data_IF_413827419502
#
_entry.id   IF_413827419502
#
_cell.length_a   1.000
_cell.length_b   1.000
_cell.length_c   1.000
_cell.angle_alpha   90.00
_cell.angle_beta   90.00
_cell.angle_gamma   90.00
#
_symmetry.space_group_name_H-M   'P 1'
#
loop_
_entity.id
_entity.type
_entity.pdbx_description
1 polymer ?
#
# COMPACT_ATOMS: atom_id res chain seq x y z
N UNK A 1 8.70 0.01 -10.60
CA UNK A 1 8.19 0.81 -10.10
C UNK A 1 8.80 1.53 -9.06
N UNK A 2 9.04 0.31 -7.98
CA UNK A 2 10.23 0.42 -6.79
C UNK A 2 10.70 1.94 -6.61
N UNK A 3 11.83 1.67 -7.86
CA UNK A 3 12.75 2.99 -7.88
C UNK A 3 12.60 4.07 -7.85
N UNK A 4 10.87 4.57 -7.97
CA UNK A 4 10.39 5.86 -8.82
C UNK A 4 11.20 6.39 -10.26
N UNK A 5 11.88 5.32 -10.78
CA UNK A 5 12.38 5.52 -12.11
C UNK A 5 11.43 5.41 -13.06
N UNK A 6 10.66 6.25 -13.16
CA UNK A 6 9.27 6.40 -14.28
C UNK A 6 9.61 6.67 -15.95
N UNK A 7 11.27 7.46 -15.84
CA UNK A 7 11.17 7.81 -17.57
C UNK A 7 11.66 6.28 -17.99
N UNK A 8 12.00 4.99 -17.39
CA UNK A 8 12.64 3.73 -17.87
C UNK A 8 11.28 3.34 -17.84
N UNK A 9 10.68 3.31 -17.04
CA UNK A 9 9.34 2.43 -17.36
C UNK A 9 8.29 2.41 -18.49
N UNK A 10 8.46 4.05 -18.86
CA UNK A 10 7.57 4.02 -20.45
C UNK A 10 7.75 3.64 -20.95
N UNK A 11 9.46 3.36 -21.64
CA UNK A 11 9.38 2.56 -23.18
C UNK A 11 9.28 1.21 -22.80
N UNK A 12 9.29 0.58 -21.75
CA UNK A 12 8.62 -0.86 -21.03
C UNK A 12 7.36 -0.85 -21.50
N UNK A 13 6.63 0.14 -21.04
CA UNK A 13 5.06 0.25 -21.29
C UNK A 13 4.50 -0.20 -22.94
N UNK A 14 5.40 0.66 -23.82
CA UNK A 14 5.15 0.33 -24.87
C UNK A 14 5.61 -0.99 -25.64
N UNK A 15 6.47 -1.79 -25.02
CA UNK A 15 6.87 -3.03 -25.22
C UNK A 15 5.92 -3.98 -24.98
N UNK A 16 5.53 -4.01 -23.49
CA UNK A 16 4.30 -4.97 -23.49
C UNK A 16 3.22 -4.22 -23.80
N UNK A 17 2.65 -3.22 -24.35
CA UNK A 17 1.12 -2.98 -25.20
C UNK A 17 1.41 -4.15 -26.45
N UNK A 18 2.64 -3.89 -27.43
CA UNK A 18 3.16 -4.64 -28.64
C UNK A 18 2.97 -6.02 -28.08
N UNK A 19 2.78 -6.80 -26.85
CA UNK A 19 2.70 -8.24 -26.79
C UNK A 19 1.26 -8.33 -26.17
N UNK A 20 0.75 -7.79 -25.24
CA UNK A 20 -0.30 -7.66 -24.45
C UNK A 20 -1.13 -6.09 -24.59
N UNK A 21 -2.08 -5.95 -24.95
CA UNK A 21 -2.62 -4.28 -24.97
C UNK A 21 -3.47 -4.07 -23.34
N UNK A 22 -3.80 -5.38 -23.50
CA UNK A 22 -4.49 -5.04 -21.93
C UNK A 22 -3.78 -4.76 -21.06
N UNK A 23 -2.71 -5.40 -20.91
CA UNK A 23 -1.60 -5.65 -19.76
C UNK A 23 -0.97 -4.30 -20.03
N UNK A 24 -0.44 -3.58 -21.19
CA UNK A 24 0.07 -2.46 -21.82
C UNK A 24 -0.33 -1.09 -21.27
N UNK A 25 -1.94 -1.40 -21.41
CA UNK A 25 -2.29 0.00 -21.18
C UNK A 25 -3.23 -0.23 -19.53
N UNK A 26 -3.06 -1.34 -19.22
CA UNK A 26 -2.85 -1.27 -17.42
C UNK A 26 -1.78 -0.40 -17.01
N UNK A 27 -0.82 -1.41 -17.47
CA UNK A 27 0.96 -0.55 -17.32
C UNK A 27 0.73 1.46 -17.01
N UNK A 28 0.23 1.46 -18.60
CA UNK A 28 0.23 2.86 -18.63
C UNK A 28 -0.35 3.74 -17.92
N UNK A 29 -1.43 3.10 -17.59
CA UNK A 29 -2.40 4.06 -16.02
C UNK A 29 -2.00 3.73 -14.95
N UNK A 30 -0.79 2.97 -14.31
CA UNK A 30 0.37 2.80 -13.31
C UNK A 30 1.08 3.99 -13.23
N UNK A 31 1.70 4.12 -14.69
CA UNK A 31 2.94 4.79 -14.58
C UNK A 31 1.91 6.49 -14.65
N UNK A 32 1.22 6.77 -15.29
CA UNK A 32 0.80 7.91 -15.27
C UNK A 32 0.48 8.42 -14.16
N UNK A 33 -0.43 7.67 -13.79
CA UNK A 33 -0.72 7.51 -11.78
C UNK A 33 0.46 8.15 -10.93
N UNK A 34 1.46 7.93 -11.50
CA UNK A 34 2.65 7.91 -10.18
C UNK A 34 3.88 8.81 -10.98
N UNK A 35 3.27 9.84 -12.38
CA UNK A 35 3.29 11.04 -12.71
C UNK A 35 2.43 11.95 -11.98
N UNK A 36 1.26 11.90 -11.20
CA UNK A 36 0.47 12.53 -10.77
C UNK A 36 -0.57 12.93 -11.71
N UNK A 37 -0.22 12.31 -13.40
CA UNK A 37 -1.32 12.34 -14.16
C UNK A 37 -2.50 11.85 -14.19
N UNK A 38 -3.32 11.93 -13.11
CA UNK A 38 -4.20 11.37 -12.76
C UNK A 38 -5.45 11.16 -13.77
N UNK A 39 -5.66 12.41 -14.36
CA UNK A 39 -7.10 12.57 -15.07
C UNK A 39 -6.77 11.53 -16.53
N UNK A 40 -5.26 11.07 -16.99
CA UNK A 40 -5.44 10.50 -18.15
C UNK A 40 -5.13 9.21 -17.79
N UNK A 41 -4.43 8.64 -16.39
CA UNK A 41 -4.58 7.30 -15.65
C UNK A 41 -5.99 6.76 -15.92
N UNK A 42 -6.97 8.02 -15.27
CA UNK A 42 -8.48 7.80 -14.88
C UNK A 42 -9.20 7.35 -16.33
N UNK A 43 -8.65 8.34 -17.39
CA UNK A 43 -9.57 7.86 -18.85
C UNK A 43 -9.04 6.57 -19.22
N UNK A 44 -7.56 6.33 -19.20
CA UNK A 44 -7.25 4.62 -19.52
C UNK A 44 -8.34 3.85 -19.24
N UNK A 45 -8.07 3.59 -17.42
CA UNK A 45 -8.67 2.53 -16.39
C UNK A 45 -9.87 2.41 -16.98
N UNK A 46 -11.26 3.94 -17.20
CA UNK A 46 -12.70 3.92 -17.74
C UNK A 46 -12.71 2.90 -18.97
N UNK A 47 -11.90 3.01 -20.10
CA UNK A 47 -11.53 2.51 -21.08
C UNK A 47 -11.55 1.18 -20.85
N UNK A 48 -10.44 0.84 -20.23
CA UNK A 48 -10.25 -0.79 -20.19
C UNK A 48 -11.17 -1.50 -19.45
N UNK A 49 -11.67 -0.99 -18.19
CA UNK A 49 -12.75 -1.36 -17.53
C UNK A 49 -14.20 -1.38 -18.19
N UNK A 50 -14.30 -0.80 -19.41
CA UNK A 50 -15.54 -1.49 -20.09
C UNK A 50 -15.17 -2.45 -21.25
N UNK A 51 -13.73 -2.43 -21.45
CA UNK A 51 -13.45 -3.57 -22.58
C UNK A 51 -13.28 -4.90 -21.45
N UNK A 52 -12.82 -4.84 -20.43
CA UNK A 52 -12.80 -5.99 -19.68
C UNK A 52 -13.92 -6.82 -19.24
N UNK A 53 -14.91 -5.88 -18.79
CA UNK A 53 -16.78 -6.34 -19.21
C UNK A 53 -16.99 -6.68 -19.71
N UNK A 54 -16.93 -6.59 -21.01
CA UNK A 54 -17.40 -7.01 -22.08
C UNK A 54 -17.17 -8.26 -22.63
N UNK A 55 -15.52 -8.50 -22.10
CA UNK A 55 -14.52 -9.71 -22.51
C UNK A 55 -14.59 -10.56 -21.29
N UNK A 56 -15.42 -10.67 -20.16
CA UNK A 56 -15.30 -11.26 -18.98
C UNK A 56 -14.22 -11.40 -17.88
N UNK A 57 -13.18 -10.59 -18.41
CA UNK A 57 -11.49 -10.74 -17.49
C UNK A 57 -12.11 -10.23 -16.44
N UNK A 58 -12.56 -10.92 -15.51
CA UNK A 58 -12.34 -10.73 -13.92
C UNK A 58 -10.84 -10.19 -13.35
N UNK A 59 -10.10 -10.87 -13.88
CA UNK A 59 -8.92 -10.50 -12.65
C UNK A 59 -8.45 -9.09 -13.34
N UNK A 60 -8.36 -8.49 -14.03
CA UNK A 60 -8.36 -7.49 -14.95
C UNK A 60 -9.40 -6.42 -14.58
N UNK A 61 -10.33 -7.07 -14.33
CA UNK A 61 -11.37 -6.11 -13.61
C UNK A 61 -11.31 -5.83 -11.78
N UNK A 62 -10.74 -6.51 -11.88
CA UNK A 62 -10.48 -6.53 -10.25
C UNK A 62 -9.13 -5.87 -10.23
N UNK A 63 -8.46 -5.59 -10.75
CA UNK A 63 -7.01 -4.92 -11.07
C UNK A 63 -7.07 -3.06 -11.34
N UNK A 64 -8.29 -3.09 -12.05
CA UNK A 64 -8.49 -1.72 -12.58
C UNK A 64 -9.10 -1.25 -11.68
N UNK A 65 -10.17 -1.70 -10.53
CA UNK A 65 -10.44 -1.64 -9.39
C UNK A 65 -9.90 -0.97 -8.51
N UNK A 66 -9.03 -2.01 -8.12
CA UNK A 66 -7.91 -1.33 -6.98
C UNK A 66 -7.25 -0.34 -7.54
N UNK A 67 -6.66 0.04 -8.38
CA UNK A 67 -6.15 0.83 -9.23
C UNK A 67 -6.77 2.49 -9.35
N UNK A 68 -8.10 2.27 -9.30
CA UNK A 68 -8.93 3.53 -9.16
C UNK A 68 -9.55 3.31 -8.16
N UNK A 69 -9.43 2.87 -7.07
CA UNK A 69 -9.59 3.25 -5.87
C UNK A 69 -8.63 3.82 -5.21
N UNK A 70 -7.53 3.53 -5.94
CA UNK A 70 -5.85 4.38 -5.11
C UNK A 70 -6.14 5.89 -5.69
N UNK A 71 -6.99 6.21 -6.66
CA UNK A 71 -7.24 7.22 -7.56
C UNK A 71 -8.37 8.57 -6.92
N UNK A 72 -9.35 7.49 -6.18
CA UNK A 72 -9.56 8.10 -5.34
C UNK A 72 -9.57 8.59 -4.24
N UNK A 73 -8.14 7.76 -3.50
CA UNK A 73 -7.63 8.39 -2.39
C UNK A 73 -7.06 9.37 -2.62
N UNK A 74 -6.35 9.57 -3.72
CA UNK A 74 -5.34 11.41 -4.30
C UNK A 74 -6.99 12.42 -4.57
N UNK A 75 -7.93 12.11 -5.38
CA UNK A 75 -9.29 13.02 -5.91
C UNK A 75 -10.17 13.59 -5.00
N UNK A 76 -10.70 12.45 -4.27
CA UNK A 76 -12.11 12.43 -3.94
C UNK A 76 -12.61 11.99 -2.61
N UNK A 77 -11.60 11.10 -1.70
CA UNK A 77 -11.20 10.67 -0.51
C UNK A 77 -11.17 9.39 0.00
N UNK A 78 -11.36 8.90 1.15
CA UNK A 78 -11.01 7.44 1.16
C UNK A 78 -12.69 7.03 0.92
N UNK A 79 -13.69 7.57 1.30
CA UNK A 79 -15.20 6.86 1.39
C UNK A 79 -15.74 6.51 -0.28
N UNK A 80 -15.16 7.34 -1.11
CA UNK A 80 -15.82 6.96 -2.32
C UNK A 80 -14.90 5.65 -3.26
N UNK A 81 -13.73 5.23 -2.31
CA UNK A 81 -13.53 3.74 -2.82
C UNK A 81 -13.94 2.83 -1.92
N UNK A 82 -14.53 2.73 -0.99
CA UNK A 82 -15.40 1.52 -0.28
C UNK A 82 -16.52 1.10 -1.18
N UNK A 83 -17.19 1.21 -2.15
CA UNK A 83 -18.25 0.51 -2.87
C UNK A 83 -17.42 0.17 -3.74
N UNK A 84 -16.36 0.46 -4.60
CA UNK A 84 -15.69 -0.26 -5.49
C UNK A 84 -14.57 -1.30 -4.84
N UNK A 85 -13.71 -1.53 -3.59
CA UNK A 85 -12.86 -2.04 -2.84
C UNK A 85 -13.80 -3.07 -2.40
N UNK A 86 -15.25 -3.21 -1.58
CA UNK A 86 -16.17 -4.12 -1.33
C UNK A 86 -16.66 -5.29 -2.97
N UNK A 87 -16.96 -4.24 -3.45
CA UNK A 87 -17.62 -5.11 -4.98
C UNK A 87 -16.52 -5.80 -5.79
N UNK A 88 -14.75 -5.58 -5.63
CA UNK A 88 -13.69 -6.07 -5.95
C UNK A 88 -13.28 -7.11 -5.50
N UNK A 89 -13.94 -7.19 -3.61
CA UNK A 89 -13.22 -8.11 -3.07
C UNK A 89 -14.60 -9.14 -3.35
N UNK A 90 -15.61 -8.84 -3.37
CA UNK A 90 -16.80 -10.36 -3.57
C UNK A 90 -16.47 -10.33 -5.32
N UNK A 91 -15.95 -10.16 -6.03
CA UNK A 91 -15.59 -10.85 -7.11
C UNK A 91 -14.21 -11.74 -6.96
N UNK A 92 -13.08 -10.91 -6.24
CA UNK A 92 -12.07 -12.08 -6.03
C UNK A 92 -12.36 -13.00 -5.22
N UNK A 93 -13.42 -13.31 -4.11
CA UNK A 93 -13.76 -14.26 -3.33
C UNK A 93 -14.68 -15.13 -4.18
N UNK A 94 -15.60 -14.74 -5.17
CA UNK A 94 -16.52 -15.39 -5.94
C UNK A 94 -15.91 -16.00 -7.24
N UNK A 95 -14.33 -15.67 -7.96
CA UNK A 95 -14.14 -16.54 -8.79
C UNK A 95 -12.42 -17.07 -7.91
N UNK A 96 -12.49 -17.02 -6.83
CA UNK A 96 -11.42 -18.03 -5.68
C UNK A 96 -9.63 -17.94 -6.56
N UNK A 97 -9.85 -16.18 -6.66
CA UNK A 97 -8.47 -15.27 -6.84
C UNK A 97 -8.12 -14.29 -5.44
N UNK A 98 -7.39 -15.57 -5.10
CA UNK A 98 -6.73 -15.39 -3.21
C UNK A 98 -5.70 -14.56 -3.35
N UNK A 99 -4.87 -14.73 -4.58
CA UNK A 99 -4.32 -13.36 -4.24
C UNK A 99 -4.93 -11.44 -3.99
N UNK A 100 -5.51 -11.52 -5.31
CA UNK A 100 -6.23 -10.36 -5.42
C UNK A 100 -7.40 -10.13 -4.33
N UNK A 101 -7.92 -11.21 -3.37
CA UNK A 101 -8.88 -11.04 -2.43
C UNK A 101 -7.72 -10.02 -2.01
N UNK A 102 -6.46 -10.62 -1.08
CA UNK A 102 -5.63 -10.56 -0.43
C UNK A 102 -5.36 -9.00 -0.46
N UNK A 103 -5.26 -8.74 -1.75
CA UNK A 103 -4.66 -7.33 -2.15
C UNK A 103 -5.47 -6.18 -2.03
N UNK A 104 -6.92 -6.78 -2.24
CA UNK A 104 -7.93 -5.98 -2.00
C UNK A 104 -8.17 -5.53 -0.33
N UNK A 105 -7.77 -6.49 0.60
CA UNK A 105 -7.85 -6.82 2.01
C UNK A 105 -7.00 -5.69 2.36
N UNK A 106 -6.12 -5.41 1.60
CA UNK A 106 -4.81 -4.38 1.97
C UNK A 106 -5.55 -3.14 1.99
N UNK A 107 -5.94 -2.94 0.61
CA UNK A 107 -6.60 -1.39 0.12
C UNK A 107 -7.71 -1.16 1.22
N UNK A 108 -8.97 -2.12 1.82
CA UNK A 108 -9.63 -1.91 2.27
C UNK A 108 -9.34 -1.83 3.64
N UNK A 109 -8.37 -2.20 4.19
CA UNK A 109 -7.84 -2.01 5.50
C UNK A 109 -7.15 -0.68 5.31
N UNK A 110 -6.25 -0.40 4.96
CA UNK A 110 -6.05 1.06 4.34
C UNK A 110 -6.95 2.01 4.37
N UNK A 111 -7.58 1.76 3.76
CA UNK A 111 -8.89 2.57 3.63
C UNK A 111 -9.61 2.80 4.78
N UNK A 112 -10.15 1.87 5.83
CA UNK A 112 -10.41 1.95 6.85
C UNK A 112 -9.71 2.64 8.37
N UNK A 113 -8.64 2.61 7.95
CA UNK A 113 -7.59 3.03 8.97
C UNK A 113 -7.35 4.59 8.53
N UNK A 114 -7.78 5.09 7.06
CA UNK A 114 -7.78 6.45 6.66
C UNK A 114 -9.00 7.09 7.23
N UNK A 115 -9.77 6.17 7.08
CA UNK A 115 -11.47 6.75 7.64
C UNK A 115 -11.32 6.68 9.50
N UNK A 116 -10.35 6.36 10.10
CA UNK A 116 -10.55 6.57 11.50
C UNK A 116 -11.33 5.52 12.06
N UNK A 117 -10.74 4.69 11.58
CA UNK A 117 -11.46 2.47 12.25
C UNK A 117 -10.58 2.13 12.10
N UNK A 118 -9.18 2.27 13.05
CA UNK A 118 -7.94 1.25 12.92
C UNK A 118 -8.64 -0.64 13.62
N UNK A 119 -9.32 -0.78 14.64
CA UNK A 119 -9.87 -1.75 15.08
C UNK A 119 -10.55 -2.75 13.62
N UNK A 120 -11.48 -1.52 13.20
CA UNK A 120 -12.64 -2.51 12.14
C UNK A 120 -10.91 -3.07 11.04
N UNK A 121 -10.13 -1.79 10.69
CA UNK A 121 -8.74 -1.63 10.31
C UNK A 121 -7.88 -3.42 10.36
N UNK A 122 -7.87 -2.99 11.64
CA UNK A 122 -6.59 -4.36 11.46
C UNK A 122 -7.86 -5.68 11.67
N UNK A 123 -8.75 -5.62 12.36
CA UNK A 123 -10.09 -6.83 12.27
C UNK A 123 -9.28 -7.51 10.94
N UNK A 124 -10.06 -6.36 9.70
CA UNK A 124 -10.20 -7.13 8.29
C UNK A 124 -8.54 -7.72 7.79
N UNK A 125 -7.95 -6.88 8.55
CA UNK A 125 -6.23 -7.39 7.76
C UNK A 125 -5.89 -8.58 8.39
N UNK A 126 -6.50 -9.04 9.44
CA UNK A 126 -5.94 -9.93 10.46
C UNK A 126 -6.37 -11.08 9.29
N UNK A 127 -7.69 -11.29 8.30
CA UNK A 127 -7.86 -12.05 7.84
C UNK A 127 -7.39 -12.60 6.32
N UNK A 128 -6.48 -11.23 5.69
CA UNK A 128 -5.83 -11.95 5.41
C UNK A 128 -4.02 -11.99 5.38
N UNK A 129 -3.91 -12.11 6.38
CA UNK A 129 -2.62 -12.27 7.13
C UNK A 129 -1.53 -13.29 6.72
N UNK A 130 -2.31 -14.63 6.89
CA UNK A 130 -1.75 -15.63 6.25
C UNK A 130 -1.37 -15.95 5.42
N UNK A 131 -2.38 -16.04 4.53
CA UNK A 131 -2.15 -16.27 2.87
C UNK A 131 -1.25 -15.33 2.24
N UNK A 132 -0.90 -13.51 2.90
CA UNK A 132 -0.18 -12.84 2.29
C UNK A 132 1.37 -13.53 2.79
N UNK A 133 1.57 -13.55 4.22
CA UNK A 133 2.88 -13.84 4.64
C UNK A 133 3.16 -15.30 4.03
N UNK A 134 2.47 -16.30 3.49
CA UNK A 134 2.86 -17.85 3.47
C UNK A 134 3.15 -17.55 1.57
N UNK A 135 2.35 -16.77 1.04
CA UNK A 135 2.13 -16.46 -0.90
C UNK A 135 2.45 -15.28 -1.25
N UNK A 136 1.86 -13.99 -0.97
CA UNK A 136 2.10 -13.06 -1.40
C UNK A 136 3.30 -12.68 -1.77
N UNK A 137 3.19 -11.26 -3.02
CA UNK A 137 4.51 -10.56 -3.40
C UNK A 137 5.17 -10.46 -2.02
N UNK A 138 6.54 -10.34 -1.78
CA UNK A 138 7.35 -9.88 -0.94
C UNK A 138 6.97 -8.34 -0.42
N UNK A 139 6.47 -7.20 -1.47
CA UNK A 139 6.15 -6.08 -1.84
C UNK A 139 4.93 -6.36 -0.35
N UNK A 140 3.37 -7.12 -0.28
CA UNK A 140 2.53 -6.98 0.18
C UNK A 140 2.82 -7.41 1.67
N UNK A 141 3.91 -8.37 1.42
CA UNK A 141 4.02 -8.95 2.95
C UNK A 141 4.68 -8.04 4.04
N UNK A 142 5.48 -6.73 3.77
CA UNK A 142 6.09 -5.27 4.02
C UNK A 142 5.00 -4.31 4.21
N UNK A 143 3.78 -4.16 3.28
CA UNK A 143 2.78 -3.48 3.33
C UNK A 143 1.71 -4.18 4.60
N UNK A 144 1.54 -5.59 4.42
CA UNK A 144 0.12 -5.79 5.34
C UNK A 144 1.38 -5.40 6.79
N UNK A 145 2.36 -5.91 6.85
CA UNK A 145 3.02 -5.80 8.45
C UNK A 145 3.20 -3.99 8.73
N UNK A 146 3.45 -3.71 7.64
CA UNK A 146 3.64 -1.89 8.05
C UNK A 146 1.90 -1.47 8.27
N UNK A 147 1.01 -2.01 7.68
CA UNK A 147 -0.30 -1.47 8.21
C UNK A 147 -1.14 -1.87 8.97
N UNK A 148 -0.69 -3.07 9.93
CA UNK A 148 -0.91 -4.34 11.00
C UNK A 148 -0.49 -2.49 12.22
N UNK A 149 0.90 -2.13 11.96
CA UNK A 149 1.41 -1.90 12.76
C UNK A 149 0.83 -0.10 13.05
N UNK A 150 0.39 0.41 11.88
CA UNK A 150 0.09 2.27 12.02
C UNK A 150 -1.43 1.57 12.28
N UNK A 151 -1.75 0.56 12.17
CA UNK A 151 -3.55 0.57 12.82
C UNK A 151 -2.84 0.10 14.40
N UNK A 152 -2.52 -1.05 14.47
CA UNK A 152 -1.68 -1.06 16.43
C UNK A 152 -1.21 0.38 16.96
N UNK A 153 -0.21 1.21 16.43
CA UNK A 153 -0.37 2.40 16.74
C UNK A 153 -1.51 3.23 17.47
N UNK A 154 -2.70 3.54 16.01
CA UNK A 154 -3.79 4.20 16.16
C UNK A 154 -4.29 3.72 17.51
N UNK A 155 -4.63 2.47 17.44
CA UNK A 155 -5.13 1.73 18.79
C UNK A 155 -4.81 2.27 20.05
N UNK A 156 -3.14 2.34 20.22
CA UNK A 156 -2.94 2.20 21.08
C UNK A 156 -2.91 3.60 21.56
N UNK A 157 -3.31 4.80 20.86
CA UNK A 157 -3.60 5.79 21.46
C UNK A 157 -5.00 6.57 22.01
N UNK A 158 -5.66 5.25 22.34
CA UNK A 158 -7.03 5.31 23.06
C UNK A 158 -7.15 4.60 23.84
N UNK A 159 -6.07 3.62 24.22
CA UNK A 159 -6.05 2.35 25.17
C UNK A 159 -5.26 2.45 26.93
N UNK A 160 -5.51 2.35 27.65
CA UNK A 160 -4.55 2.37 29.08
C UNK A 160 -3.68 2.22 28.66
N UNK A 161 -2.50 2.63 30.06
CA UNK A 161 -1.06 2.97 29.73
C UNK A 161 -0.27 1.17 29.75
N UNK A 162 -1.39 0.21 30.59
CA UNK A 162 -0.05 -1.17 30.33
C UNK A 162 -0.73 -1.65 28.70
N UNK A 163 -2.09 -1.46 28.69
CA UNK A 163 -2.68 -2.07 27.46
C UNK A 163 -1.55 -1.68 26.27
N UNK A 164 -1.42 0.19 26.21
CA UNK A 164 -0.69 0.72 25.05
C UNK A 164 0.26 -0.19 25.15
N UNK A 165 1.55 0.21 25.88
CA UNK A 165 2.98 -0.21 26.09
C UNK A 165 3.00 -1.79 25.34
N UNK A 166 2.09 -2.47 25.34
CA UNK A 166 1.79 -4.15 25.26
C UNK A 166 1.83 -3.71 23.45
N UNK A 167 0.48 -2.94 22.68
CA UNK A 167 0.35 -2.60 21.29
C UNK A 167 1.45 -1.78 20.60
N UNK A 168 2.14 -1.28 21.64
CA UNK A 168 3.06 -0.38 21.05
C UNK A 168 4.40 -1.59 20.50
N UNK A 169 4.43 -2.28 21.35
CA UNK A 169 5.75 -3.54 21.30
C UNK A 169 5.26 -4.32 20.33
N UNK A 170 3.95 -4.48 20.04
CA UNK A 170 3.69 -5.37 18.85
C UNK A 170 3.81 -4.16 17.41
N UNK A 171 4.00 -3.13 17.63
CA UNK A 171 3.96 -2.34 16.36
C UNK A 171 5.73 -2.16 15.85
N UNK A 172 6.33 -2.13 17.13
CA UNK A 172 7.81 -2.12 17.29
C UNK A 172 7.88 -3.54 16.06
N UNK A 173 7.36 -5.19 16.27
CA UNK A 173 8.22 -5.87 16.00
C UNK A 173 7.39 -6.07 14.97
N UNK A 174 6.01 -5.59 13.83
CA UNK A 174 5.67 -5.51 12.64
C UNK A 174 6.84 -4.67 11.97
N UNK A 175 6.82 -3.37 12.35
CA UNK A 175 7.55 -2.15 11.98
C UNK A 175 9.21 -2.88 11.31
N UNK A 176 9.77 -3.88 12.11
CA UNK A 176 11.20 -4.32 12.17
C UNK A 176 11.14 -5.85 10.86
N UNK A 177 10.14 -6.41 10.90
CA UNK A 177 9.65 -7.47 10.09
C UNK A 177 9.25 -6.63 8.58
N UNK A 178 8.34 -5.48 8.95
CA UNK A 178 8.37 -4.78 7.45
C UNK A 178 9.59 -3.93 6.78
N UNK A 179 10.77 -3.73 7.64
CA UNK A 179 11.60 -3.23 6.76
C UNK A 179 13.02 -3.90 6.81
N UNK A 180 12.34 -5.39 6.99
CA UNK A 180 13.31 -6.67 6.46
C UNK A 180 12.87 -7.00 4.61
N UNK A 181 11.13 -7.33 5.10
CA UNK A 181 10.78 -6.84 3.07
C UNK A 181 10.95 -6.25 2.85
N UNK A 182 10.89 -4.79 3.32
CA UNK A 182 11.49 -3.98 2.11
C UNK A 182 12.63 -3.78 1.96
N UNK A 183 13.69 -4.09 2.96
CA UNK A 183 15.69 -4.24 2.48
C UNK A 183 15.32 -5.21 1.23
N UNK A 184 14.75 -6.12 1.72
CA UNK A 184 15.04 -7.23 -0.02
C UNK A 184 14.64 -6.80 -1.51
N UNK A 185 13.58 -5.74 -1.22
CA UNK A 185 13.41 -5.04 -2.82
C UNK A 185 14.37 -3.58 -2.50
N UNK A 186 15.03 -3.74 -1.89
CA UNK A 186 15.82 -2.40 -2.04
C UNK A 186 14.64 -0.77 -2.35
N UNK A 187 13.68 -1.02 -1.80
CA UNK A 187 12.32 -0.26 -1.94
C UNK A 187 12.58 1.09 -0.58
N UNK A 188 13.60 1.84 -0.83
CA UNK A 188 14.30 3.21 -0.59
C UNK A 188 12.70 4.04 0.42
N UNK A 189 11.72 4.35 -0.39
CA UNK A 189 10.97 5.36 0.29
C UNK A 189 9.77 4.47 1.14
N UNK A 190 9.79 2.99 1.01
CA UNK A 190 9.01 2.26 2.13
C UNK A 190 10.00 2.32 3.57
N UNK A 191 11.10 1.91 3.17
CA UNK A 191 12.21 2.04 4.30
C UNK A 191 12.41 3.04 5.54
N UNK A 192 12.49 4.58 4.70
CA UNK A 192 12.16 5.85 4.94
C UNK A 192 11.12 5.71 5.69
N UNK A 193 9.53 5.63 5.34
CA UNK A 193 8.79 5.55 6.13
C UNK A 193 8.25 4.73 7.67
N UNK A 194 8.85 3.63 6.86
CA UNK A 194 9.53 2.96 8.39
C UNK A 194 10.16 3.00 9.49
N UNK A 195 11.35 3.63 8.80
CA UNK A 195 12.29 4.48 10.03
C UNK A 195 11.40 5.54 10.74
N UNK A 196 10.52 6.71 10.18
CA UNK A 196 9.83 7.32 10.43
C UNK A 196 9.38 7.10 11.69
N UNK A 197 8.28 5.85 11.49
CA UNK A 197 7.58 5.56 12.40
C UNK A 197 8.33 4.66 13.53
N UNK A 198 9.42 3.97 13.29
CA UNK A 198 10.10 3.43 14.41
C UNK A 198 10.71 4.56 15.34
N UNK A 199 11.12 5.09 14.63
CA UNK A 199 11.60 6.87 15.67
C UNK A 199 10.46 7.22 16.37
N UNK A 200 9.23 7.71 15.79
CA UNK A 200 8.52 7.93 16.80
C UNK A 200 7.50 7.06 17.86
N UNK A 201 8.14 5.90 17.62
CA UNK A 201 7.34 4.87 18.20
C UNK A 201 8.43 4.69 19.86
N UNK A 202 9.58 4.57 19.20
CA UNK A 202 11.09 3.98 20.54
C UNK A 202 11.01 5.82 21.04
N UNK A 203 10.47 6.96 20.71
CA UNK A 203 10.50 8.11 21.62
C UNK A 203 9.24 7.73 22.60
N UNK A 204 8.17 7.75 21.63
CA UNK A 204 7.15 7.21 23.19
C UNK A 204 6.99 6.19 24.04
N UNK A 205 8.32 5.48 23.50
CA UNK A 205 8.63 4.34 24.84
C UNK A 205 9.85 4.61 25.28
N UNK A 206 10.48 5.42 25.25
CA UNK A 206 11.32 6.16 25.88
C UNK A 206 12.62 5.59 25.43
N UNK A 207 12.79 5.00 24.64
CA UNK A 207 13.89 3.77 23.98
C UNK A 207 15.15 4.87 22.88
N UNK A 208 15.91 6.09 23.40
CA UNK A 208 16.51 7.00 22.88
C UNK A 208 17.81 6.58 22.43
N UNK A 209 18.00 5.29 22.44
CA UNK A 209 19.54 4.97 21.33
C UNK A 209 18.58 4.39 20.47
N UNK A 210 17.68 3.46 20.33
CA UNK A 210 16.96 3.06 19.11
C UNK A 210 16.08 4.05 18.50
N UNK A 211 15.37 5.25 19.51
CA UNK A 211 14.76 6.24 17.92
C UNK A 211 16.29 7.13 17.52
N UNK A 212 17.49 7.17 18.23
CA UNK A 212 18.98 7.90 17.22
C UNK A 212 18.77 7.32 16.17
N UNK A 213 18.66 6.04 16.13
CA UNK A 213 19.19 5.54 15.61
C UNK A 213 18.57 5.18 14.10
N UNK A 214 17.02 5.14 14.60
CA UNK A 214 16.19 5.04 13.11
C UNK A 214 15.80 6.29 12.58
N UNK A 215 15.83 7.35 13.77
CA UNK A 215 16.22 8.64 12.64
C UNK A 215 17.58 8.87 12.05
N UNK A 216 18.06 8.50 12.44
CA UNK A 216 19.81 8.73 11.35
C UNK A 216 19.31 7.75 10.60
N UNK A 217 19.14 6.55 10.21
CA UNK A 217 18.17 5.79 9.12
C UNK A 217 17.22 6.93 8.20
N UNK A 218 16.39 6.86 8.96
CA UNK A 218 15.19 7.83 7.97
C UNK A 218 15.69 9.18 7.19
N UNK A 219 16.67 10.01 7.83
CA UNK A 219 17.59 11.03 7.25
C UNK A 219 18.64 10.71 6.53
N UNK A 220 19.15 9.61 6.41
CA UNK A 220 20.22 9.14 5.23
C UNK A 220 19.10 9.00 3.95
N UNK A 221 17.94 7.90 4.07
CA UNK A 221 17.22 7.69 3.36
C UNK A 221 16.54 9.30 2.65
N UNK A 222 15.87 9.79 3.33
CA UNK A 222 15.19 11.40 2.71
C UNK A 222 16.27 11.82 2.40
N UNK A 223 17.24 12.39 2.60
CA UNK A 223 18.25 13.19 2.04
C UNK A 223 18.42 12.25 0.20
N UNK A 224 18.36 10.91 -0.26
CA UNK A 224 18.71 10.00 -1.14
C UNK A 224 17.65 10.30 -2.06
N UNK A 225 16.09 10.68 -1.43
CA UNK A 225 15.22 10.36 -1.34
C UNK A 225 14.97 11.89 -2.36
N UNK A 226 15.21 13.07 -1.67
CA UNK A 226 14.85 14.55 -1.97
C UNK A 226 16.00 15.11 -3.72
N UNK A 227 15.05 14.45 -4.09
CA UNK A 227 14.80 14.63 -5.54
C UNK A 227 13.60 15.69 -5.44
N UNK A 228 12.88 16.53 -6.46
CA UNK A 228 11.92 17.62 -6.23
C UNK A 228 10.71 16.71 -6.89
N UNK A 229 9.65 16.64 -5.39
CA UNK A 229 8.54 16.79 -4.65
C UNK A 229 7.78 15.27 -4.46
N UNK A 230 8.39 14.62 -3.13
CA UNK A 230 7.61 13.57 -2.74
C UNK A 230 7.64 13.97 -1.48
N UNK A 231 6.50 14.63 -1.13
CA UNK A 231 5.64 14.79 0.29
C UNK A 231 5.84 13.09 1.09
N UNK A 232 5.91 13.28 2.15
CA UNK A 232 5.93 11.63 2.61
C UNK A 232 4.43 11.74 3.27
N UNK A 233 3.36 11.14 2.09
CA UNK A 233 2.56 10.99 1.97
C UNK A 233 2.28 9.48 2.57
N UNK A 234 1.06 9.30 3.40
CA UNK A 234 0.73 7.89 3.64
C UNK A 234 0.27 7.34 2.58
N UNK A 235 1.32 6.28 2.12
CA UNK A 235 0.95 5.43 0.61
C UNK A 235 0.52 4.21 1.54
N UNK A 236 -0.34 3.34 0.87
CA UNK A 236 -0.30 1.57 1.29
C UNK A 236 1.22 1.04 0.50
#
# INVERSE_FOLDING_TARGET
MNDGKYHLAEPHVTAIAALNKTEGLYRKAQVLKALNRTTEAYSILQRLQLYCEKTKYTEMIIRVMLVTAELHWESSGFATALPLLLQALALARQHHLQALASETILHLAFTQLMLGVPEQALGVLHEAMEPILAHGAVMDKGRALLLAARCQMAIAGTRSNGQRHAALGLAVQSLGEAAAYFSMLDCKERLRDVHYLQARLHHTLGQTPQRNKCAMLFRLLDQELQAPGAAVAMRL
#
